data_IF_930764812730
#
_entry.id   IF_930764812730
#
_cell.length_a   1.000
_cell.length_b   1.000
_cell.length_c   1.000
_cell.angle_alpha   90.00
_cell.angle_beta   90.00
_cell.angle_gamma   90.00
#
_symmetry.space_group_name_H-M   'P 1'
#
loop_
_entity.id
_entity.type
_entity.pdbx_description
1 polymer ?
#
# COMPACT_ATOMS: atom_id res chain seq x y z
N UNK A 1 -0.76 19.70 16.72
CA UNK A 1 0.32 18.83 17.36
C UNK A 1 -0.47 17.84 17.66
N UNK A 2 -0.22 16.35 17.41
CA UNK A 2 -0.81 15.14 17.60
C UNK A 2 0.15 14.90 18.12
N UNK A 3 -0.47 14.58 19.30
CA UNK A 3 0.04 13.64 20.45
C UNK A 3 -0.50 12.09 20.81
N UNK A 4 0.08 11.05 20.20
CA UNK A 4 -0.05 9.75 20.18
C UNK A 4 0.93 8.79 20.58
N UNK A 5 0.01 7.45 20.99
CA UNK A 5 0.90 6.69 21.82
C UNK A 5 2.06 5.77 20.76
N UNK A 6 3.19 5.30 20.81
CA UNK A 6 3.96 5.06 19.54
C UNK A 6 3.85 3.18 19.69
N UNK A 7 3.65 2.82 18.88
CA UNK A 7 3.06 1.13 18.67
C UNK A 7 4.63 1.30 18.20
N UNK A 8 5.18 0.33 18.84
CA UNK A 8 6.68 -0.56 18.67
C UNK A 8 6.50 -1.47 17.50
N UNK A 9 7.82 -1.97 16.71
CA UNK A 9 7.97 -2.84 16.00
C UNK A 9 7.98 -2.30 14.41
N UNK A 10 8.83 -2.76 13.63
CA UNK A 10 9.39 -2.46 12.28
C UNK A 10 8.40 -2.64 10.91
N UNK A 11 8.34 -2.52 10.30
CA UNK A 11 8.00 -2.64 8.89
C UNK A 11 7.24 -3.64 8.85
N UNK A 12 7.55 -4.36 9.19
CA UNK A 12 6.98 -6.00 9.23
C UNK A 12 5.74 -6.04 9.81
N UNK A 13 5.21 -5.11 10.63
CA UNK A 13 4.27 -4.84 11.71
C UNK A 13 3.28 -3.96 10.94
N UNK A 14 3.41 -3.28 9.39
CA UNK A 14 2.79 -2.88 9.13
C UNK A 14 1.66 -3.52 8.12
N UNK A 15 0.66 -2.78 8.25
CA UNK A 15 -0.61 -3.46 6.99
C UNK A 15 -1.15 -1.55 6.28
N UNK A 16 -1.68 -2.11 5.40
CA UNK A 16 -2.14 -0.56 4.54
C UNK A 16 -3.49 -1.12 4.61
N UNK A 17 -4.54 -0.31 4.24
CA UNK A 17 -5.81 -0.59 3.76
C UNK A 17 -6.00 0.36 2.80
N UNK A 18 -6.76 -0.35 1.59
CA UNK A 18 -7.62 1.19 0.77
C UNK A 18 -8.69 0.57 0.63
N UNK A 19 -9.93 1.41 0.80
CA UNK A 19 -11.43 0.75 0.48
C UNK A 19 -12.24 1.61 -0.28
N UNK A 20 -12.95 1.87 -0.38
CA UNK A 20 -14.84 2.24 -1.04
C UNK A 20 -15.43 1.86 0.14
N UNK A 21 -16.07 2.89 0.35
CA UNK A 21 -17.67 2.70 0.63
C UNK A 21 -18.33 3.47 -0.24
N UNK A 22 -19.47 3.14 -0.65
CA UNK A 22 -21.12 3.57 -1.71
C UNK A 22 -21.58 4.36 -1.16
N UNK A 23 -22.31 5.48 -1.81
CA UNK A 23 -23.33 6.36 -1.16
C UNK A 23 -24.29 5.85 -0.36
N UNK A 24 -24.63 4.14 -0.13
CA UNK A 24 -25.33 3.54 0.97
C UNK A 24 -24.55 3.55 2.09
N UNK A 25 -23.18 3.98 2.15
CA UNK A 25 -22.76 3.83 3.63
C UNK A 25 -21.67 2.47 3.49
N UNK A 26 -22.43 1.36 2.53
CA UNK A 26 -21.83 0.74 2.62
C UNK A 26 -19.95 0.13 1.89
N UNK A 27 -19.25 -0.90 2.70
CA UNK A 27 -17.95 -1.24 1.89
C UNK A 27 -18.17 -2.06 1.01
N UNK A 28 -17.65 -0.77 -0.41
CA UNK A 28 -17.58 -2.35 -1.49
C UNK A 28 -16.64 -2.16 -2.19
N UNK A 29 -15.61 -2.06 -1.04
CA UNK A 29 -13.91 -2.92 -1.83
C UNK A 29 -13.11 -2.52 -0.96
N UNK A 30 -12.40 -3.46 -0.51
CA UNK A 30 -11.73 -3.43 0.65
C UNK A 30 -9.68 -4.03 -0.28
N UNK A 31 -8.81 -3.86 0.01
CA UNK A 31 -7.47 -3.98 0.00
C UNK A 31 -6.88 -4.05 0.76
N UNK A 32 -6.29 -5.57 1.41
CA UNK A 32 -5.47 -5.43 2.31
C UNK A 32 -3.63 -5.06 1.87
N UNK A 33 -3.05 -4.38 1.87
CA UNK A 33 -1.62 -4.39 1.73
C UNK A 33 -0.14 -5.21 2.83
N UNK A 34 0.40 -5.25 2.68
CA UNK A 34 2.01 -5.94 3.25
C UNK A 34 2.88 -4.64 2.81
N UNK A 35 2.96 -3.69 3.41
CA UNK A 35 4.62 -3.24 3.11
C UNK A 35 5.52 -3.62 3.52
N UNK A 36 6.31 -3.53 2.89
CA UNK A 36 7.89 -4.69 2.44
C UNK A 36 8.68 -3.52 2.50
N UNK A 37 8.77 -2.17 2.43
CA UNK A 37 10.05 -1.46 2.19
C UNK A 37 9.22 0.26 2.41
N UNK A 38 9.72 0.54 3.36
CA UNK A 38 9.10 1.96 3.43
C UNK A 38 10.23 2.79 3.10
N UNK A 39 9.93 4.58 2.39
CA UNK A 39 10.72 5.60 1.96
C UNK A 39 11.75 6.07 3.38
N UNK A 40 13.10 5.98 3.14
CA UNK A 40 13.66 6.92 4.36
C UNK A 40 14.09 7.88 4.22
N UNK A 41 13.85 8.32 3.30
CA UNK A 41 14.16 10.31 2.79
C UNK A 41 13.39 10.92 4.24
N UNK A 42 14.14 12.16 4.28
CA UNK A 42 12.98 13.00 5.25
C UNK A 42 11.71 13.26 4.94
N UNK A 43 11.56 13.56 3.74
CA UNK A 43 10.82 14.24 2.49
C UNK A 43 10.12 12.72 2.52
N UNK A 44 10.33 11.55 2.56
CA UNK A 44 9.29 10.19 1.95
C UNK A 44 8.82 9.82 3.25
N UNK A 45 9.51 9.59 4.42
CA UNK A 45 9.13 8.95 5.85
C UNK A 45 7.75 8.91 5.68
N UNK A 46 6.95 7.90 6.05
CA UNK A 46 5.59 7.34 6.56
C UNK A 46 5.11 6.87 4.54
N UNK A 47 5.77 7.32 3.73
CA UNK A 47 5.42 6.70 2.88
C UNK A 47 6.49 5.23 2.36
N UNK A 48 5.33 3.98 1.38
CA UNK A 48 5.55 2.90 0.86
C UNK A 48 6.24 2.89 0.02
N UNK A 49 7.71 2.49 0.01
CA UNK A 49 8.49 2.36 -0.93
C UNK A 49 8.10 0.67 -2.18
N UNK A 50 7.38 -0.35 -1.65
CA UNK A 50 7.12 -1.31 -1.76
C UNK A 50 5.76 -1.76 -1.04
N UNK A 51 4.61 -2.42 -1.85
CA UNK A 51 3.64 -3.40 -1.00
C UNK A 51 3.60 -4.43 -1.53
N UNK A 52 3.30 -5.85 -0.91
CA UNK A 52 2.50 -6.76 -1.46
C UNK A 52 1.07 -6.77 -1.35
N UNK A 53 0.14 -7.42 -2.01
CA UNK A 53 -1.06 -7.77 -2.23
C UNK A 53 -1.24 -9.13 -2.19
N UNK A 54 -1.17 -10.03 -1.28
CA UNK A 54 -1.25 -11.36 -1.09
C UNK A 54 -2.16 -11.69 -0.16
N UNK A 55 -3.76 -12.51 -0.62
CA UNK A 55 -4.59 -13.27 0.62
C UNK A 55 -4.07 -13.97 1.17
N UNK A 56 -3.15 -14.32 1.31
CA UNK A 56 -2.71 -15.33 2.15
C UNK A 56 -2.40 -14.59 3.64
N UNK A 57 -2.06 -12.97 3.69
CA UNK A 57 -2.06 -12.22 4.73
C UNK A 57 -3.39 -11.19 4.67
N UNK A 58 -4.69 -11.53 4.36
CA UNK A 58 -5.60 -11.15 4.59
C UNK A 58 -6.37 -11.92 5.77
N UNK A 59 -6.32 -10.71 6.75
CA UNK A 59 -6.62 -11.18 8.73
C UNK A 59 -7.88 -10.54 8.48
N UNK A 60 -8.93 -11.78 8.36
CA UNK A 60 -10.48 -11.88 8.32
C UNK A 60 -10.92 -11.14 9.45
N UNK A 61 -10.50 -11.16 10.96
CA UNK A 61 -10.97 -10.37 11.96
C UNK A 61 -10.85 -8.71 11.56
N UNK A 62 -9.69 -8.58 11.23
CA UNK A 62 -8.77 -7.30 11.12
C UNK A 62 -10.09 -6.61 9.80
N UNK A 63 -10.15 -7.01 8.93
CA UNK A 63 -10.49 -6.70 7.79
C UNK A 63 -12.82 -6.54 7.98
N UNK A 64 -13.10 -7.50 9.24
CA UNK A 64 -14.40 -7.40 9.36
C UNK A 64 -14.60 -6.11 10.44
N UNK A 65 -12.75 -6.04 11.74
CA UNK A 65 -13.11 -4.67 11.88
C UNK A 65 -13.28 -3.44 11.48
N UNK A 66 -12.40 -3.32 10.47
CA UNK A 66 -12.27 -2.36 9.57
C UNK A 66 -13.81 -2.00 8.61
N UNK A 67 -14.35 -2.76 8.59
CA UNK A 67 -15.31 -2.96 7.48
C UNK A 67 -16.75 -2.56 8.56
N UNK A 68 -16.73 -2.66 10.01
CA UNK A 68 -17.95 -2.07 10.61
C UNK A 68 -17.12 -0.71 10.75
N UNK A 69 -16.03 0.01 11.15
CA UNK A 69 -15.63 1.08 11.69
C UNK A 69 -16.03 1.72 10.20
N UNK A 70 -15.75 1.77 9.30
CA UNK A 70 -16.58 2.12 8.58
C UNK A 70 -17.69 2.38 8.20
N UNK A 71 -18.74 0.90 8.17
CA UNK A 71 -20.15 1.33 8.17
C UNK A 71 -20.48 1.91 9.36
N UNK A 72 -20.24 1.85 10.25
CA UNK A 72 -20.80 2.34 11.60
C UNK A 72 -19.95 4.11 11.65
N UNK A 73 -19.32 4.12 11.20
CA UNK A 73 -19.08 5.96 10.83
C UNK A 73 -20.13 6.81 9.56
N UNK A 74 -20.91 5.68 8.89
CA UNK A 74 -21.32 5.74 7.95
C UNK A 74 -20.37 6.43 7.09
N UNK A 75 -19.65 5.99 6.29
CA UNK A 75 -18.35 6.74 5.56
C UNK A 75 -18.93 6.39 3.85
N UNK A 76 -18.69 7.61 3.33
CA UNK A 76 -18.46 7.65 1.84
C UNK A 76 -17.26 7.77 0.98
N UNK A 77 -17.37 7.12 0.35
CA UNK A 77 -15.75 7.66 -0.74
C UNK A 77 -14.84 6.90 -0.48
N UNK A 78 -13.24 6.98 -0.08
CA UNK A 78 -12.00 6.32 -0.40
C UNK A 78 -11.88 6.59 1.11
N UNK A 79 -10.65 5.41 1.70
CA UNK A 79 -10.42 5.17 2.81
C UNK A 79 -9.10 4.64 2.46
N UNK A 80 -7.75 5.58 3.27
CA UNK A 80 -6.58 4.83 3.11
C UNK A 80 -6.03 4.56 4.69
N UNK A 81 -5.98 3.72 5.23
CA UNK A 81 -6.06 3.50 6.47
C UNK A 81 -4.26 2.88 6.75
N UNK A 82 -3.58 3.72 7.75
CA UNK A 82 -2.34 2.84 7.93
C UNK A 82 -2.60 2.07 9.61
N UNK A 83 -1.74 0.91 9.43
CA UNK A 83 -2.34 -0.27 10.54
C UNK A 83 -1.04 -0.25 11.00
N UNK A 84 -1.14 -0.74 12.58
CA UNK A 84 0.11 -1.60 13.05
C UNK A 84 -0.24 -2.85 13.95
N UNK A 85 0.57 -3.70 13.85
CA UNK A 85 0.54 -4.78 14.26
C UNK A 85 1.48 -4.47 15.98
N UNK A 86 0.44 -4.39 16.97
CA UNK A 86 0.94 -4.26 18.59
C UNK A 86 1.41 -5.68 18.88
N UNK A 87 2.69 -6.15 19.06
CA UNK A 87 3.02 -7.29 19.67
C UNK A 87 3.09 -7.51 21.43
N UNK A 88 2.60 -6.15 21.65
CA UNK A 88 2.23 -5.81 23.56
C UNK A 88 1.24 -6.88 24.03
N UNK A 89 -0.13 -6.20 22.77
CA UNK A 89 -1.19 -6.36 23.12
C UNK A 89 -2.31 -7.62 22.16
N UNK A 90 -0.85 -7.94 21.13
CA UNK A 90 -1.66 -8.73 20.41
C UNK A 90 -2.83 -8.57 19.33
N UNK A 91 -2.56 -7.26 18.67
CA UNK A 91 -3.94 -6.56 17.90
C UNK A 91 -3.27 -5.58 17.19
N UNK A 92 -3.70 -5.38 16.17
CA UNK A 92 -3.66 -4.53 14.79
C UNK A 92 -4.17 -2.93 15.58
N UNK A 93 -3.89 -2.28 15.35
CA UNK A 93 -4.11 -0.56 16.04
C UNK A 93 -4.14 0.14 14.44
N UNK A 94 -5.07 0.83 13.99
CA UNK A 94 -5.52 1.86 12.85
C UNK A 94 -4.37 2.95 14.31
N UNK A 95 -4.05 4.01 13.22
CA UNK A 95 -3.38 5.26 13.60
C UNK A 95 -3.30 6.50 12.87
N UNK A 96 -4.06 6.04 11.44
CA UNK A 96 -3.71 7.12 10.11
C UNK A 96 -5.28 6.95 9.64
N UNK A 97 -6.03 7.55 9.36
CA UNK A 97 -6.58 7.59 8.15
C UNK A 97 -7.18 8.65 6.91
N UNK A 98 -6.68 8.20 6.06
CA UNK A 98 -6.82 10.02 5.32
C UNK A 98 -7.87 9.59 4.17
N UNK A 99 -9.01 10.35 4.07
CA UNK A 99 -10.30 10.49 3.23
C UNK A 99 -10.11 10.80 2.02
N UNK A 100 -9.11 10.11 1.30
CA UNK A 100 -8.99 10.47 -0.13
C UNK A 100 -7.56 8.72 -0.46
N UNK A 101 -7.41 8.50 -1.69
CA UNK A 101 -6.77 8.12 -2.36
C UNK A 101 -5.13 8.07 -2.11
N UNK A 102 -4.28 7.44 -1.55
CA UNK A 102 -3.20 7.78 -1.07
C UNK A 102 -2.21 7.80 -2.67
N UNK A 103 -0.65 8.06 -2.52
CA UNK A 103 -0.07 7.44 -3.20
C UNK A 103 0.27 5.94 -3.56
N UNK A 104 0.36 4.94 -2.38
CA UNK A 104 0.09 3.91 -2.43
C UNK A 104 -1.16 3.47 -2.73
N UNK A 105 -2.01 3.85 -3.00
CA UNK A 105 -3.54 3.16 -3.64
C UNK A 105 -3.70 2.59 -4.75
N UNK A 106 -2.53 2.59 -5.33
CA UNK A 106 -2.30 2.11 -7.05
C UNK A 106 -1.64 1.14 -6.66
N UNK A 107 -1.04 0.49 -5.79
CA UNK A 107 -1.38 -1.17 -5.35
C UNK A 107 -2.41 -1.92 -5.65
N UNK A 108 -3.70 -1.18 -5.20
CA UNK A 108 -4.93 -1.88 -5.06
C UNK A 108 -5.23 -2.00 -7.23
N UNK A 109 -5.12 -1.21 -7.55
CA UNK A 109 -5.01 -1.46 -9.17
C UNK A 109 -3.96 -2.33 -9.98
N UNK A 110 -2.78 -1.96 -9.10
CA UNK A 110 -1.59 -3.49 -9.52
C UNK A 110 -2.32 -5.08 -9.49
N UNK A 111 -3.18 -5.04 -8.22
CA UNK A 111 -3.58 -6.14 -8.14
C UNK A 111 -4.80 -6.36 -9.13
N UNK A 112 -5.73 -5.53 -9.85
CA UNK A 112 -6.56 -5.68 -10.44
C UNK A 112 -8.06 -5.03 -10.34
N UNK A 113 -7.92 -4.11 -9.00
CA UNK A 113 -8.85 -3.72 -8.48
C UNK A 113 -8.90 -2.17 -8.62
N UNK A 114 -9.32 -1.16 -9.55
CA UNK A 114 -9.45 -0.19 -9.51
C UNK A 114 -10.69 0.66 -9.03
N UNK A 115 -9.99 1.49 -7.86
CA UNK A 115 -10.35 2.31 -7.20
C UNK A 115 -11.14 3.13 -7.58
N UNK A 116 -11.01 3.60 -8.61
CA UNK A 116 -11.77 4.89 -9.59
C UNK A 116 -13.07 4.27 -10.24
N UNK A 117 -13.00 2.92 -10.60
CA UNK A 117 -13.98 2.45 -11.02
C UNK A 117 -15.20 2.03 -10.58
N UNK A 118 -14.70 1.71 -8.87
CA UNK A 118 -15.89 1.74 -8.02
C UNK A 118 -16.57 2.79 -7.92
N UNK A 119 -16.02 3.97 -7.88
CA UNK A 119 -16.98 5.87 -7.71
C UNK A 119 -17.08 5.40 -8.85
N UNK A 120 -17.01 5.27 -9.91
CA UNK A 120 -17.73 5.72 -11.41
C UNK A 120 -18.58 4.61 -11.49
N UNK A 121 -18.78 3.67 -11.08
CA UNK A 121 -19.79 2.69 -11.07
C UNK A 121 -20.95 2.96 -10.27
N UNK A 122 -20.52 3.43 -9.16
CA UNK A 122 -21.49 3.14 -7.97
C UNK A 122 -22.21 4.85 -8.14
N UNK A 123 -21.56 6.03 -8.39
CA UNK A 123 -22.18 7.36 -8.45
C UNK A 123 -22.40 8.01 -9.82
N UNK A 124 -22.03 7.63 -11.01
CA UNK A 124 -22.36 7.58 -12.01
C UNK A 124 -23.13 6.61 -13.05
N UNK A 125 -23.12 5.74 -12.73
CA UNK A 125 -23.70 4.34 -13.26
C UNK A 125 -24.65 3.90 -12.94
N UNK A 126 -24.48 4.09 -11.71
CA UNK A 126 -25.93 3.80 -9.83
C UNK A 126 -25.86 2.24 -9.91
N UNK A 127 -24.77 1.64 -10.19
CA UNK A 127 -24.87 -0.12 -10.17
C UNK A 127 -25.24 -0.34 -8.72
N UNK A 128 -25.61 -0.99 -8.41
CA UNK A 128 -25.76 -1.86 -7.53
C UNK A 128 -24.13 -2.70 -7.27
N UNK A 129 -23.42 -2.21 -6.36
CA UNK A 129 -21.85 -2.80 -6.09
C UNK A 129 -22.17 -4.01 -4.75
N UNK A 130 -21.48 -5.34 -4.82
CA UNK A 130 -21.87 -6.07 -3.12
C UNK A 130 -20.21 -5.61 -3.15
N UNK A 131 -19.67 -6.39 -2.09
CA UNK A 131 -18.46 -6.21 -0.91
C UNK A 131 -17.52 -6.97 -2.00
N UNK A 132 -16.55 -6.72 -2.27
CA UNK A 132 -15.44 -7.32 -3.20
C UNK A 132 -14.05 -6.59 -1.88
N UNK A 133 -13.62 -7.92 -1.68
CA UNK A 133 -12.06 -8.15 -1.18
C UNK A 133 -10.83 -8.02 -2.21
N UNK A 134 -10.27 -8.13 -2.05
CA UNK A 134 -8.75 -8.43 -3.05
C UNK A 134 -8.05 -9.22 -2.52
N UNK A 135 -8.25 -10.11 -3.70
CA UNK A 135 -7.20 -11.51 -3.72
C UNK A 135 -6.35 -12.06 -4.28
N UNK A 136 -6.01 -10.88 -5.27
CA UNK A 136 -5.07 -11.31 -5.97
C UNK A 136 -3.87 -11.02 -5.85
N UNK A 137 -2.77 -11.92 -5.54
CA UNK A 137 -1.74 -11.88 -6.22
C UNK A 137 -0.65 -10.71 -6.49
N UNK A 138 -0.23 -9.12 -5.67
CA UNK A 138 0.31 -8.99 -6.71
C UNK A 138 1.66 -7.81 -5.93
N UNK A 139 2.69 -7.26 -7.18
CA UNK A 139 3.96 -6.56 -5.98
C UNK A 139 3.44 -5.33 -6.62
N UNK A 140 3.40 -4.09 -6.17
CA UNK A 140 3.51 -2.81 -6.27
C UNK A 140 4.79 -2.04 -5.45
N UNK A 141 5.27 -1.58 -6.56
CA UNK A 141 6.44 -0.48 -6.16
C UNK A 141 7.04 0.51 -6.59
N UNK A 142 7.21 1.76 -6.24
CA UNK A 142 8.01 2.83 -6.79
C UNK A 142 9.22 3.06 -6.61
N UNK A 143 10.09 2.23 -5.65
CA UNK A 143 11.39 1.72 -5.52
C UNK A 143 11.93 0.69 -6.77
N UNK A 144 13.38 1.24 -7.35
CA UNK A 144 13.94 -0.06 -8.10
C UNK A 144 13.54 -1.24 -7.62
N UNK A 145 13.66 -2.37 -8.04
CA UNK A 145 13.39 -3.79 -7.77
C UNK A 145 15.08 -4.05 -6.55
N UNK A 146 15.99 -3.80 -7.29
CA UNK A 146 17.40 -4.02 -6.75
C UNK A 146 17.35 -3.14 -5.29
N UNK A 147 16.58 -2.13 -5.23
CA UNK A 147 16.58 -1.50 -3.87
C UNK A 147 15.86 -2.28 -3.15
N UNK A 148 14.33 -2.92 -3.03
CA UNK A 148 14.09 -3.78 -2.30
C UNK A 148 14.88 -4.92 -1.80
N UNK A 149 15.25 -5.69 -2.67
CA UNK A 149 16.53 -6.53 -2.25
C UNK A 149 16.94 -6.33 -1.95
N UNK A 150 18.07 -5.52 -1.68
CA UNK A 150 18.83 -5.10 -0.94
C UNK A 150 18.58 -4.79 0.41
N UNK A 151 17.54 -4.40 0.60
CA UNK A 151 16.83 -3.51 1.81
C UNK A 151 16.09 -4.07 2.93
N UNK A 152 15.27 -5.09 2.21
CA UNK A 152 13.90 -5.83 2.73
C UNK A 152 14.53 -7.29 3.22
N UNK A 153 14.90 -6.89 4.87
CA UNK A 153 15.40 -8.01 5.44
C UNK A 153 15.00 -9.33 5.71
N UNK A 154 13.27 -9.51 5.23
CA UNK A 154 12.51 -10.76 5.74
C UNK A 154 12.48 -11.58 4.51
N UNK A 155 13.37 -12.97 4.70
CA UNK A 155 13.94 -13.78 3.58
C UNK A 155 12.58 -14.28 2.71
N UNK A 156 11.39 -14.63 3.61
CA UNK A 156 10.46 -15.62 3.25
C UNK A 156 9.57 -14.00 2.03
N UNK A 157 9.40 -12.83 2.97
CA UNK A 157 8.54 -12.08 1.85
C UNK A 157 9.79 -11.73 1.01
N UNK A 158 10.95 -11.25 1.01
CA UNK A 158 11.72 -11.98 -0.32
C UNK A 158 11.66 -12.75 -1.40
N UNK A 159 11.47 -13.70 -1.25
CA UNK A 159 11.28 -14.98 -2.28
C UNK A 159 9.55 -14.52 -2.89
N UNK A 160 8.92 -14.42 -1.52
CA UNK A 160 7.60 -13.97 -2.70
C UNK A 160 7.85 -12.86 -3.53
N UNK A 161 8.23 -11.78 -3.26
CA UNK A 161 8.89 -10.74 -3.87
C UNK A 161 9.21 -11.27 -5.36
N UNK A 162 10.34 -12.15 -5.42
CA UNK A 162 11.50 -12.61 -6.24
C UNK A 162 10.40 -13.67 -7.02
N UNK A 163 9.32 -14.03 -6.70
CA UNK A 163 8.32 -14.94 -7.39
C UNK A 163 7.85 -14.54 -8.50
N UNK A 164 6.86 -13.08 -7.79
CA UNK A 164 5.81 -12.45 -8.08
C UNK A 164 6.41 -11.73 -9.17
N UNK A 165 7.69 -11.15 -9.44
CA UNK A 165 8.72 -10.82 -9.82
C UNK A 165 8.60 -11.09 -11.22
N UNK A 166 9.20 -12.46 -11.24
CA UNK A 166 9.13 -13.88 -11.88
C UNK A 166 8.06 -13.97 -12.95
N UNK A 167 6.55 -13.95 -12.21
CA UNK A 167 5.45 -14.24 -12.73
C UNK A 167 4.99 -13.11 -14.00
N UNK A 168 5.58 -11.63 -13.47
CA UNK A 168 5.29 -10.79 -14.34
C UNK A 168 4.09 -9.81 -13.75
N UNK A 169 3.52 -9.98 -12.29
CA UNK A 169 2.42 -9.94 -11.37
C UNK A 169 3.13 -8.67 -10.56
N UNK A 170 3.84 -7.95 -11.50
CA UNK A 170 4.47 -6.76 -10.14
C UNK A 170 3.87 -5.56 -11.44
N UNK A 171 3.95 -4.11 -10.96
CA UNK A 171 3.84 -2.64 -11.71
C UNK A 171 4.41 -1.86 -10.76
N UNK A 172 5.11 -1.08 -11.54
CA UNK A 172 5.66 -0.35 -11.15
C UNK A 172 5.26 1.57 -11.30
N UNK A 173 5.24 2.31 -9.98
CA UNK A 173 4.31 3.54 -9.49
C UNK A 173 4.98 4.74 -10.99
N UNK A 174 5.94 4.78 -11.34
CA UNK A 174 5.82 5.62 -12.64
C UNK A 174 6.31 4.83 -14.02
N UNK A 175 5.53 3.68 -14.73
CA UNK A 175 5.73 3.12 -15.27
C UNK A 175 4.33 2.69 -16.05
N UNK A 176 3.95 3.58 -17.12
CA UNK A 176 2.87 3.56 -18.03
C UNK A 176 3.46 3.45 -19.64
N UNK A 177 2.38 2.18 -20.00
CA UNK A 177 3.16 2.01 -21.32
C UNK A 177 2.62 2.83 -22.69
N UNK A 178 1.37 3.48 -21.81
CA UNK A 178 0.78 3.95 -23.10
C UNK A 178 1.42 5.57 -23.26
N UNK A 179 1.82 5.85 -21.77
CA UNK A 179 3.00 7.37 -22.07
C UNK A 179 4.47 7.03 -22.02
N UNK A 180 4.60 6.40 -23.03
CA UNK A 180 6.05 6.08 -23.48
C UNK A 180 6.50 6.93 -24.91
N UNK A 181 7.26 7.74 -24.61
CA UNK A 181 8.23 8.70 -25.19
C UNK A 181 9.88 8.66 -24.56
N UNK A 182 10.69 9.45 -25.37
CA UNK A 182 12.17 9.09 -25.28
C UNK A 182 12.62 9.88 -23.91
N UNK A 183 11.86 11.35 -23.66
CA UNK A 183 12.06 11.97 -22.66
C UNK A 183 11.24 11.43 -21.22
N UNK A 184 10.28 10.68 -21.34
CA UNK A 184 9.22 10.42 -20.08
C UNK A 184 10.78 8.87 -20.22
N UNK A 185 11.20 8.36 -20.65
CA UNK A 185 12.38 6.65 -20.44
C UNK A 185 13.80 7.72 -19.74
N UNK A 186 14.13 8.60 -20.65
CA UNK A 186 15.21 9.58 -19.76
C UNK A 186 15.12 9.97 -18.31
N UNK A 187 13.73 10.52 -18.11
CA UNK A 187 13.41 11.00 -16.67
C UNK A 187 13.31 9.72 -15.61
N UNK A 188 12.65 8.78 -16.06
CA UNK A 188 12.49 7.64 -15.59
C UNK A 188 13.47 7.06 -15.06
N UNK A 189 14.40 6.67 -15.70
CA UNK A 189 15.76 6.01 -15.87
C UNK A 189 16.91 6.66 -14.71
N UNK A 190 16.64 8.11 -14.67
CA UNK A 190 16.99 9.24 -13.98
C UNK A 190 16.99 9.09 -12.14
N UNK A 191 14.89 9.19 -12.11
CA UNK A 191 14.55 8.72 -11.18
C UNK A 191 14.94 7.34 -10.49
N UNK A 192 15.30 6.49 -11.40
CA UNK A 192 15.46 5.02 -10.91
C UNK A 192 17.13 4.83 -10.35
N UNK A 193 17.64 5.77 -11.08
CA UNK A 193 19.20 6.14 -10.19
C UNK A 193 19.20 7.00 -9.23
N UNK A 194 18.69 7.78 -9.02
CA UNK A 194 18.51 8.65 -8.06
C UNK A 194 17.96 8.16 -6.96
N UNK A 195 16.64 7.10 -6.89
CA UNK A 195 16.75 6.43 -6.10
C UNK A 195 17.65 5.46 -5.09
N UNK A 196 18.42 4.53 -6.09
CA UNK A 196 19.54 4.27 -5.15
C UNK A 196 20.53 4.91 -4.56
N UNK A 197 20.68 6.34 -5.36
CA UNK A 197 21.42 7.02 -4.34
C UNK A 197 21.21 7.70 -3.10
N UNK A 198 19.46 7.91 -3.35
CA UNK A 198 19.10 8.94 -1.82
C UNK A 198 18.92 7.65 -1.08
N UNK A 199 18.53 6.06 -0.97
CA UNK A 199 18.44 5.25 -0.55
C UNK A 199 19.98 4.43 0.23
N UNK A 200 20.65 4.50 -0.49
CA UNK A 200 21.83 4.22 0.37
C UNK A 200 22.46 5.08 1.50
N UNK A 201 21.81 6.71 0.79
CA UNK A 201 22.32 7.62 1.65
C UNK A 201 21.83 7.84 3.35
N UNK A 202 20.43 7.00 3.40
CA UNK A 202 19.49 7.47 4.14
C UNK A 202 19.47 5.84 5.29
N UNK A 203 19.36 4.82 4.14
CA UNK A 203 19.33 3.77 4.93
C UNK A 203 20.35 2.84 6.15
N UNK A 204 21.12 3.66 5.75
CA UNK A 204 22.55 3.26 6.87
C UNK A 204 22.56 4.25 8.36
N UNK A 205 21.46 5.15 8.31
CA UNK A 205 21.66 6.18 9.70
C UNK A 205 20.27 5.61 9.91
N UNK A 206 20.63 4.95 11.03
CA UNK A 206 19.30 4.47 11.59
C UNK A 206 19.03 5.17 13.27
N UNK A 207 19.67 6.61 13.02
CA UNK A 207 19.86 7.31 13.86
C UNK A 207 18.74 8.26 14.38
N UNK A 208 17.66 7.89 13.42
CA UNK A 208 16.05 8.40 13.43
C UNK A 208 15.24 7.67 14.03
N UNK A 209 15.61 6.76 14.29
CA UNK A 209 14.19 5.46 14.47
C UNK A 209 14.50 4.94 16.04
N UNK A 210 15.15 5.34 16.91
CA UNK A 210 15.63 4.96 17.82
C UNK A 210 14.79 5.73 19.50
#
# INVERSE_FOLDING_TARGET
LILQEYIPGDDNCMRVLNAYCGLDHKVKLMALGRPLLEEQTPEGIGNYAAILSDPEYNDAALLEKLKNFLEDMQWEGFANMDIKYDARTGEYKMFEMNPRQGRSSYFVTAAGYNLSKWLVEDVLEHKELGLTIADTKSLWMIAPYGVIKKYLKDPDLLARADKLKKEGKCAHQLFCKEDWNLKRWLWYIRSQLNYYRKTARYYGNKGLRD
#
